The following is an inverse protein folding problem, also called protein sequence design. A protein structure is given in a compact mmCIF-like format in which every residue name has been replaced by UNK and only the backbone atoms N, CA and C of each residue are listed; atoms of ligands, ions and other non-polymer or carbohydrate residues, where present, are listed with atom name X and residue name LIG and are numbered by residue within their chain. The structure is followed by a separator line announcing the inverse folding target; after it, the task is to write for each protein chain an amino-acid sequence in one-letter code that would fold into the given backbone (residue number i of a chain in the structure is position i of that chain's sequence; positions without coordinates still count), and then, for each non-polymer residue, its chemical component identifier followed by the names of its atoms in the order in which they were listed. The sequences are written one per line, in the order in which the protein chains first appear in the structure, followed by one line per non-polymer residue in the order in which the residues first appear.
data_IF_940821587578
#
_entry.id   IF_940821587578
#
_cell.length_a   1.000
_cell.length_b   1.000
_cell.length_c   1.000
_cell.angle_alpha   90.00
_cell.angle_beta   90.00
_cell.angle_gamma   90.00
#
_symmetry.space_group_name_H-M   'P 1'
#
loop_
_entity.id
_entity.type
_entity.pdbx_description
1 polymer ?
#
# COMPACT_ATOMS: atom_id res chain seq x y z
N UNK A 1 1.97 -3.66 3.17
CA UNK A 1 2.21 -4.92 1.66
C UNK A 1 1.21 -5.41 1.75
N UNK A 2 0.59 -5.48 0.43
CA UNK A 2 -0.65 -6.32 0.31
C UNK A 2 -0.04 -7.19 -0.73
N UNK A 3 -0.25 -8.66 -0.97
CA UNK A 3 0.21 -10.24 -1.65
C UNK A 3 -0.96 -9.74 -2.59
N UNK A 4 -0.49 -9.85 -4.39
CA UNK A 4 -1.63 -10.05 -5.26
C UNK A 4 -1.32 -11.40 -5.79
N UNK A 5 -2.98 -11.84 -6.20
CA UNK A 5 -2.64 -13.36 -7.07
C UNK A 5 -3.82 -13.57 -7.91
N UNK A 6 -4.05 -14.44 -8.56
CA UNK A 6 -4.57 -14.60 -9.84
C UNK A 6 -3.83 -14.43 -11.06
N UNK A 7 -4.47 -13.48 -11.89
CA UNK A 7 -4.28 -12.73 -12.82
C UNK A 7 -2.75 -12.39 -12.96
N UNK A 8 -2.29 -11.60 -12.02
CA UNK A 8 -0.81 -10.98 -11.44
C UNK A 8 -0.61 -11.25 -10.20
N UNK A 9 0.46 -11.94 -10.02
CA UNK A 9 1.37 -12.47 -8.81
C UNK A 9 2.10 -11.39 -8.12
N UNK A 10 2.31 -10.93 -7.16
CA UNK A 10 3.11 -10.51 -6.91
C UNK A 10 2.93 -9.53 -5.35
N UNK A 11 3.51 -8.51 -5.41
CA UNK A 11 3.12 -7.41 -4.48
C UNK A 11 2.90 -5.85 -4.62
N UNK A 12 2.20 -5.71 -3.44
CA UNK A 12 1.88 -3.86 -3.74
C UNK A 12 2.28 -3.25 -2.13
N UNK A 13 2.99 -2.66 -2.49
CA UNK A 13 3.73 -1.64 -0.80
C UNK A 13 3.82 -0.04 -0.96
N UNK A 14 2.96 0.02 -0.04
CA UNK A 14 2.96 2.08 0.54
C UNK A 14 3.77 2.05 1.30
N UNK A 15 4.96 2.77 1.15
CA UNK A 15 5.98 3.15 1.94
C UNK A 15 5.63 4.60 2.13
N UNK A 16 5.45 5.32 3.64
CA UNK A 16 5.55 6.42 4.08
C UNK A 16 6.14 6.72 5.19
N UNK A 17 6.73 8.03 5.65
CA UNK A 17 7.30 8.13 6.57
C UNK A 17 6.26 8.57 8.18
N UNK A 18 6.42 8.24 9.25
CA UNK A 18 5.70 8.18 10.43
C UNK A 18 4.89 9.33 10.40
N UNK A 19 5.90 10.42 10.32
CA UNK A 19 4.94 12.00 10.52
C UNK A 19 3.99 12.24 9.20
N UNK A 20 3.76 11.50 8.39
CA UNK A 20 3.02 11.27 7.08
C UNK A 20 1.93 10.37 7.47
N UNK A 21 2.02 9.62 8.18
CA UNK A 21 1.42 8.31 8.62
C UNK A 21 0.25 8.98 9.51
N UNK A 22 0.94 9.59 10.54
CA UNK A 22 0.08 11.08 11.78
C UNK A 22 -0.72 11.83 11.03
N UNK A 23 -0.32 12.38 10.49
CA UNK A 23 -1.46 13.38 9.46
C UNK A 23 -2.71 12.74 8.44
N UNK A 24 -2.03 11.60 8.01
CA UNK A 24 -3.27 11.08 7.53
C UNK A 24 -4.65 10.30 8.14
N UNK A 25 -3.88 9.48 9.55
CA UNK A 25 -4.65 9.51 10.65
C UNK A 25 -5.53 10.17 11.25
N UNK A 26 -5.09 11.21 11.35
CA UNK A 26 -5.44 12.35 11.62
C UNK A 26 -6.67 12.95 10.78
N UNK A 27 -6.59 13.10 9.65
CA UNK A 27 -7.67 13.36 8.83
C UNK A 27 -8.70 12.20 8.59
N UNK A 28 -8.19 10.97 8.73
CA UNK A 28 -9.18 10.18 8.10
C UNK A 28 -10.01 10.04 10.05
N UNK A 29 -9.69 10.21 10.89
CA UNK A 29 -10.21 10.26 12.02
C UNK A 29 -11.42 11.22 12.70
N UNK A 30 -10.40 12.64 12.01
CA UNK A 30 -10.80 13.88 12.36
C UNK A 30 -10.34 14.27 13.80
N UNK A 31 -9.53 14.05 14.25
CA UNK A 31 -8.90 14.44 15.09
C UNK A 31 -7.38 14.39 15.43
N UNK A 32 -6.38 15.25 15.98
CA UNK A 32 -5.23 14.72 16.32
C UNK A 32 -4.52 14.18 16.92
N UNK A 33 -3.54 13.01 16.34
CA UNK A 33 -2.83 11.99 16.49
C UNK A 33 -1.91 12.11 16.74
N UNK A 34 -1.20 11.40 17.95
CA UNK A 34 0.10 11.82 18.23
C UNK A 34 1.06 10.81 18.43
N UNK A 35 0.15 9.55 18.59
CA UNK A 35 1.12 8.31 18.37
C UNK A 35 0.02 7.07 17.64
N UNK A 36 0.88 6.23 16.73
CA UNK A 36 0.34 5.26 15.89
C UNK A 36 0.18 4.23 16.65
N UNK A 37 -1.21 4.25 16.92
CA UNK A 37 -1.48 3.23 18.43
C UNK A 37 -2.53 1.60 17.60
N UNK A 38 -3.50 1.26 17.67
CA UNK A 38 -4.15 0.27 17.30
C UNK A 38 -5.13 0.72 16.56
N UNK A 39 -5.95 1.54 16.83
CA UNK A 39 -6.78 2.53 16.17
C UNK A 39 -6.28 2.98 14.64
N UNK A 40 -5.18 3.55 15.09
CA UNK A 40 -4.27 4.19 14.04
C UNK A 40 -3.59 3.53 12.30
N UNK A 41 -3.38 2.07 13.02
CA UNK A 41 -3.29 1.17 12.32
C UNK A 41 -4.12 0.60 11.92
N UNK A 42 -5.44 0.33 12.38
CA UNK A 42 -6.60 0.19 11.26
C UNK A 42 -7.09 0.83 10.45
N UNK A 43 -7.02 2.15 10.74
CA UNK A 43 -6.93 3.44 9.80
C UNK A 43 -6.31 2.60 8.58
N UNK A 44 -5.10 3.00 8.74
CA UNK A 44 -4.04 2.74 7.62
C UNK A 44 -4.25 1.24 6.77
N UNK A 45 -5.08 0.10 7.75
CA UNK A 45 -5.11 -0.84 6.69
C UNK A 45 -6.02 -0.47 5.97
N UNK A 46 -7.43 0.11 6.25
CA UNK A 46 -8.08 0.69 5.29
C UNK A 46 -8.31 1.50 4.58
N UNK A 47 -7.12 2.40 4.76
CA UNK A 47 -6.75 3.08 3.27
C UNK A 47 -6.07 1.92 2.04
N UNK A 48 -5.07 1.55 2.71
CA UNK A 48 -4.49 0.10 1.88
C UNK A 48 -5.65 -0.48 0.99
N UNK A 49 -6.53 -0.92 2.25
CA UNK A 49 -7.58 -1.75 1.47
C UNK A 49 -8.23 -1.16 0.07
N UNK A 50 -8.75 0.54 0.22
CA UNK A 50 -9.15 0.99 -0.87
C UNK A 50 -8.31 1.29 -1.64
N UNK A 51 -7.17 1.85 -1.74
CA UNK A 51 -6.03 2.06 -2.62
C UNK A 51 -6.18 0.72 -3.40
N UNK A 52 -6.12 -0.71 -3.31
CA UNK A 52 -5.62 -1.60 -3.54
C UNK A 52 -7.11 -2.11 -4.28
N UNK A 53 -8.01 -1.80 -3.65
CA UNK A 53 -9.52 -2.37 -3.93
C UNK A 53 -9.77 -1.31 -5.61
N UNK A 54 -9.46 -0.22 -5.22
CA UNK A 54 -9.95 0.67 -6.23
C UNK A 54 -8.84 -0.11 -7.78
N UNK A 55 -7.11 0.16 -7.51
CA UNK A 55 -6.35 -0.57 -8.68
C UNK A 55 -6.93 -2.20 -9.33
N UNK A 56 -7.47 -2.66 -8.44
CA UNK A 56 -8.19 -4.30 -8.89
C UNK A 56 -8.95 -3.96 -9.53
N UNK A 57 -9.76 -3.06 -9.17
CA UNK A 57 -11.04 -2.81 -9.90
C UNK A 57 -10.70 -1.97 -11.40
N UNK A 58 -9.58 -1.42 -11.68
CA UNK A 58 -8.91 -0.67 -12.69
C UNK A 58 -8.85 -1.94 -13.93
N UNK A 59 -7.71 -2.85 -12.82
CA UNK A 59 -7.61 -3.93 -13.73
C UNK A 59 -8.86 -4.60 -14.23
N UNK A 60 -9.50 -5.35 -13.66
CA UNK A 60 -11.31 -6.30 -14.21
C UNK A 60 -11.67 -4.95 -15.50
N UNK A 61 -11.30 -4.37 -15.43
CA UNK A 61 -11.83 -3.53 -16.56
C UNK A 61 -10.90 -3.75 -17.37
N UNK A 62 -9.31 -3.83 -17.74
CA UNK A 62 -8.68 -4.34 -18.65
C UNK A 62 -8.55 -5.77 -19.10
N UNK A 63 -9.33 -6.41 -18.15
CA UNK A 63 -9.43 -8.04 -18.29
C UNK A 63 -8.47 -8.87 -17.14
N UNK A 64 -8.40 -8.39 -16.37
CA UNK A 64 -7.56 -9.16 -15.39
C UNK A 64 -8.45 -9.34 -14.27
N UNK A 65 -8.34 -10.51 -13.23
CA UNK A 65 -8.97 -10.81 -12.21
C UNK A 65 -7.73 -10.83 -11.13
N UNK A 66 -7.45 -10.27 -10.35
CA UNK A 66 -6.53 -10.07 -8.93
C UNK A 66 -7.38 -9.85 -8.01
N UNK A 67 -7.21 -11.27 -7.27
CA UNK A 67 -7.25 -11.02 -5.75
C UNK A 67 -6.33 -10.43 -4.98
N UNK A 68 -6.45 -9.87 -3.48
CA UNK A 68 -5.65 -8.93 -2.61
C UNK A 68 -5.63 -9.79 -1.30
N UNK A 69 -4.65 -9.93 -0.68
CA UNK A 69 -4.53 -10.79 0.84
C UNK A 69 -4.81 -9.34 1.49
N UNK A 70 -5.35 -9.77 2.85
CA UNK A 70 -5.29 -8.94 3.96
C UNK A 70 -3.76 -7.71 4.17
N UNK A 71 -3.91 -6.46 4.10
CA UNK A 71 -2.79 -5.82 4.52
C UNK A 71 -2.25 -6.32 5.59
N UNK A 72 -0.86 -5.79 5.34
CA UNK A 72 0.25 -6.72 6.72
C UNK A 72 1.20 -4.84 6.86
N UNK A 73 1.22 -4.66 8.44
CA UNK A 73 1.98 -3.43 8.27
C UNK A 73 3.06 -3.72 9.37
N UNK A 74 4.36 -2.88 8.18
CA UNK A 74 5.70 -3.07 9.10
C UNK A 74 5.64 -1.27 9.53
N UNK A 75 6.57 -1.33 11.01
CA UNK A 75 6.81 -0.09 11.23
C UNK A 75 8.32 -0.48 11.48
N UNK A 76 8.99 0.44 11.04
CA UNK A 76 10.72 0.18 11.45
C UNK A 76 11.41 1.36 10.57
N UNK A 77 12.26 1.79 11.58
CA UNK A 77 13.17 2.68 11.08
C UNK A 77 13.93 2.49 10.35
N UNK A 78 14.70 1.48 9.43
CA UNK A 78 15.61 1.09 8.52
C UNK A 78 14.95 -0.20 8.22
N UNK A 79 13.93 -0.43 7.43
CA UNK A 79 13.19 -1.37 6.57
C UNK A 79 13.69 -1.78 5.45
N UNK A 80 14.11 -2.47 4.83
CA UNK A 80 15.12 -3.18 3.56
C UNK A 80 13.61 -4.28 3.59
N UNK A 81 13.82 -4.22 2.32
CA UNK A 81 12.81 -5.32 1.54
C UNK A 81 13.44 -5.76 0.15
N UNK A 82 13.86 -6.83 0.28
CA UNK A 82 14.62 -7.18 -0.99
C UNK A 82 13.54 -8.29 -1.86
N UNK A 83 13.42 -7.51 -3.14
CA UNK A 83 12.46 -8.25 -3.83
C UNK A 83 13.20 -8.82 -5.17
N UNK A 84 13.49 -9.68 -5.04
CA UNK A 84 14.64 -10.64 -6.24
C UNK A 84 14.05 -11.29 -7.20
N UNK A 85 14.68 -10.61 -8.86
CA UNK A 85 14.12 -11.79 -9.83
C UNK A 85 13.06 -11.24 -10.05
N UNK A 86 12.04 -10.20 -9.61
CA UNK A 86 11.18 -9.68 -9.66
C UNK A 86 11.14 -8.30 -10.65
N UNK A 87 10.04 -7.99 -11.59
CA UNK A 87 10.08 -6.79 -12.13
C UNK A 87 9.17 -5.55 -11.22
N UNK A 88 9.68 -4.22 -10.65
CA UNK A 88 9.29 -3.68 -10.16
C UNK A 88 8.91 -2.17 -10.68
N UNK A 89 7.97 -2.05 -10.03
CA UNK A 89 7.67 -0.15 -10.40
C UNK A 89 7.33 0.99 -9.47
N UNK A 90 8.22 1.57 -9.11
CA UNK A 90 7.92 2.52 -8.08
C UNK A 90 7.57 4.00 -8.76
N UNK A 91 6.97 4.41 -8.17
CA UNK A 91 6.71 5.74 -7.86
C UNK A 91 5.94 6.64 -6.76
N UNK A 92 6.55 8.03 -6.71
CA UNK A 92 6.79 8.72 -6.04
C UNK A 92 5.90 9.77 -6.06
N UNK A 93 5.14 9.99 -4.89
CA UNK A 93 3.65 11.18 -4.69
C UNK A 93 4.10 11.69 -3.85
N UNK A 94 4.52 13.27 -4.26
CA UNK A 94 4.23 14.10 -3.36
C UNK A 94 2.88 14.81 -3.62
N UNK A 95 2.88 15.43 -1.81
CA UNK A 95 1.06 15.01 -1.54
C UNK A 95 1.38 16.60 -0.67
N UNK A 96 0.27 17.42 -0.44
CA UNK A 96 -0.03 18.39 0.61
C UNK A 96 0.50 18.03 2.03
N UNK A 97 0.42 17.01 2.50
CA UNK A 97 0.46 16.31 3.72
C UNK A 97 1.55 15.28 3.50
N UNK A 98 2.53 15.01 3.04
CA UNK A 98 3.55 14.38 3.09
C UNK A 98 3.66 13.83 1.50
N UNK A 99 4.47 12.98 1.50
CA UNK A 99 4.89 11.80 0.47
C UNK A 99 5.11 10.69 0.76
N UNK A 100 4.76 9.51 -0.44
CA UNK A 100 4.12 8.32 -0.37
C UNK A 100 5.46 7.85 -1.65
N UNK A 101 5.91 6.83 -0.91
CA UNK A 101 6.21 5.74 -2.00
C UNK A 101 5.32 4.52 -2.44
N UNK A 102 5.15 4.52 -3.50
CA UNK A 102 4.00 2.73 -4.26
C UNK A 102 5.22 2.18 -5.05
N UNK A 103 5.19 0.54 -4.27
CA UNK A 103 6.20 -0.07 -4.96
C UNK A 103 5.09 -1.18 -5.40
N UNK A 104 4.95 -1.47 -6.56
CA UNK A 104 4.44 -2.82 -7.22
C UNK A 104 5.50 -3.51 -7.82
N UNK A 105 5.76 -4.88 -7.44
CA UNK A 105 6.41 -6.04 -7.66
C UNK A 105 5.71 -6.67 -8.77
N UNK A 106 5.71 -7.39 -9.83
CA UNK A 106 5.57 -8.45 -10.05
C UNK A 106 6.14 -9.60 -10.70
N UNK A 107 5.58 -10.81 -10.39
CA UNK A 107 6.35 -12.20 -10.14
C UNK A 107 5.82 -12.72 -11.36
N UNK A 108 4.86 -12.73 -11.59
CA UNK A 108 4.06 -13.51 -13.32
C UNK A 108 2.85 -12.31 -13.60
N UNK A 109 2.78 -12.84 -14.70
CA UNK A 109 0.89 -12.62 -15.12
C UNK A 109 0.58 -13.06 -16.09
N UNK A 110 -0.55 -12.92 -16.03
CA UNK A 110 -1.53 -13.99 -17.40
C UNK A 110 -0.80 -13.09 -18.79
N UNK A 111 -0.86 -14.22 -19.38
CA UNK A 111 -0.22 -13.83 -20.87
C UNK A 111 -1.76 -13.47 -21.76
#
# INVERSE_FOLDING_TARGET
MVALSNDIVGHFIIDMELETAKKIVSIMNDREIKDIDKLSLSTIQELVNLIAGLAVTKLETDGYDVDISPPVIMKSKNLEVSISDSEFLHIKLDTSIGDFNILVAVESEKE
#
